data_IF_086304386159
#
_entry.id   IF_086304386159
#
_cell.length_a   1.000
_cell.length_b   1.000
_cell.length_c   1.000
_cell.angle_alpha   90.00
_cell.angle_beta   90.00
_cell.angle_gamma   90.00
#
_symmetry.space_group_name_H-M   'P 1'
#
loop_
_entity.id
_entity.type
_entity.pdbx_description
1 polymer ?
#
# COMPACT_ATOMS: atom_id res chain seq x y z
N UNK A 1 -2.72 30.25 -39.50
CA UNK A 1 -2.98 29.52 -39.06
C UNK A 1 -2.72 28.00 -38.84
N UNK A 2 -1.91 27.72 -38.94
CA UNK A 2 -1.44 26.26 -38.76
C UNK A 2 -1.39 25.60 -37.88
N UNK A 3 -2.64 24.38 -37.82
CA UNK A 3 -2.75 24.03 -36.77
C UNK A 3 -1.95 22.21 -36.69
N UNK A 4 -1.00 22.33 -35.51
CA UNK A 4 0.21 21.56 -35.32
C UNK A 4 -0.14 20.12 -34.77
N UNK A 5 -1.25 19.51 -35.58
CA UNK A 5 -0.86 17.63 -35.59
C UNK A 5 -0.13 17.35 -34.70
N UNK A 6 -0.38 17.34 -33.34
CA UNK A 6 0.30 16.61 -31.97
C UNK A 6 0.75 14.92 -32.15
N UNK A 7 1.70 14.74 -33.18
CA UNK A 7 2.05 13.20 -33.35
C UNK A 7 2.63 12.78 -32.13
N UNK A 8 1.45 11.98 -31.35
CA UNK A 8 1.77 11.38 -30.12
C UNK A 8 2.83 10.01 -29.93
N UNK A 9 4.03 10.60 -29.91
CA UNK A 9 5.01 9.70 -29.46
C UNK A 9 5.02 8.05 -29.25
N UNK A 10 4.81 7.01 -29.99
CA UNK A 10 4.55 5.66 -29.19
C UNK A 10 5.23 5.41 -28.60
N UNK A 11 6.57 5.92 -28.43
CA UNK A 11 7.32 5.37 -27.32
C UNK A 11 7.31 6.32 -26.12
N UNK A 12 6.67 7.25 -25.95
CA UNK A 12 6.38 7.60 -24.80
C UNK A 12 4.92 7.00 -24.24
N UNK A 13 4.06 6.55 -24.74
CA UNK A 13 3.07 6.16 -24.16
C UNK A 13 3.23 4.49 -23.68
N UNK A 14 4.53 3.87 -24.52
CA UNK A 14 5.04 2.53 -23.48
C UNK A 14 5.85 3.04 -22.63
N UNK A 15 6.60 3.81 -22.33
CA UNK A 15 7.28 4.20 -21.03
C UNK A 15 6.22 4.57 -20.10
N UNK A 16 5.21 5.28 -20.67
CA UNK A 16 4.40 5.58 -19.04
C UNK A 16 3.49 4.59 -18.98
N UNK A 17 3.18 3.38 -19.52
CA UNK A 17 2.29 1.69 -19.64
C UNK A 17 3.49 1.12 -18.81
N UNK A 18 5.36 1.34 -18.87
CA UNK A 18 5.80 0.55 -18.11
C UNK A 18 5.84 1.12 -16.78
N UNK A 19 6.05 2.76 -16.27
CA UNK A 19 6.64 3.33 -15.49
C UNK A 19 4.78 2.86 -14.74
N UNK A 20 3.76 2.83 -15.13
CA UNK A 20 2.67 2.22 -14.06
C UNK A 20 2.58 1.27 -13.55
N UNK A 21 2.77 -0.09 -15.21
CA UNK A 21 2.84 -1.44 -13.87
C UNK A 21 3.90 -1.81 -13.44
N UNK A 22 4.98 -1.23 -13.42
CA UNK A 22 5.97 -0.87 -11.61
C UNK A 22 5.89 -0.80 -10.96
N UNK A 23 4.72 0.60 -10.52
CA UNK A 23 4.26 1.40 -9.78
C UNK A 23 3.09 0.42 -9.04
N UNK A 24 1.97 -0.44 -9.85
CA UNK A 24 1.15 -0.99 -9.40
C UNK A 24 2.11 -2.61 -8.83
N UNK A 25 2.85 -2.91 -9.52
CA UNK A 25 3.72 -4.29 -9.30
C UNK A 25 4.43 -3.76 -7.72
N UNK A 26 5.10 -2.96 -7.48
CA UNK A 26 5.39 -2.22 -6.01
C UNK A 26 4.39 -1.91 -5.08
N UNK A 27 3.42 -1.78 -5.46
CA UNK A 27 2.19 -1.37 -4.72
C UNK A 27 1.76 -2.71 -4.00
N UNK A 28 1.23 -3.86 -5.14
CA UNK A 28 1.23 -5.08 -4.74
C UNK A 28 2.08 -6.08 -4.10
N UNK A 29 3.39 -5.95 -4.24
CA UNK A 29 4.42 -6.52 -3.43
C UNK A 29 4.48 -6.56 -1.73
N UNK A 30 4.19 -4.79 -1.92
CA UNK A 30 4.14 -3.95 -0.07
C UNK A 30 2.88 -4.43 0.62
N UNK A 31 1.67 -4.78 -0.22
CA UNK A 31 0.38 -5.21 0.37
C UNK A 31 0.75 -6.58 0.69
N UNK A 32 1.24 -7.92 -0.44
CA UNK A 32 1.26 -8.74 0.18
C UNK A 32 2.24 -9.12 1.71
N UNK A 33 3.10 -7.83 1.39
CA UNK A 33 4.25 -8.14 2.58
C UNK A 33 3.45 -7.73 4.05
N UNK A 34 2.80 -6.93 3.84
CA UNK A 34 2.23 -6.77 4.47
C UNK A 34 1.06 -7.19 5.24
N UNK A 35 0.40 -8.29 4.35
CA UNK A 35 -0.57 -9.40 4.74
C UNK A 35 -0.01 -10.31 4.87
N UNK A 36 1.29 -10.59 4.62
CA UNK A 36 2.11 -11.63 5.51
C UNK A 36 2.57 -11.46 6.64
N UNK A 37 2.86 -10.43 7.22
CA UNK A 37 3.51 -9.72 8.53
C UNK A 37 2.35 -9.32 9.45
N UNK A 38 1.05 -9.24 9.20
CA UNK A 38 -0.14 -8.92 9.48
C UNK A 38 -0.65 -10.74 9.92
N UNK A 39 -0.92 -10.73 9.14
CA UNK A 39 -0.97 -13.14 9.70
C UNK A 39 -0.38 -13.62 10.82
N UNK A 40 1.36 -13.31 10.37
CA UNK A 40 1.73 -13.52 11.64
C UNK A 40 1.52 -13.14 12.78
N UNK A 41 1.66 -11.78 12.76
CA UNK A 41 1.20 -10.96 13.99
C UNK A 41 -0.15 -11.67 15.07
N UNK A 42 -0.91 -11.78 13.78
CA UNK A 42 -2.37 -12.54 14.50
C UNK A 42 -2.34 -13.30 14.92
N UNK A 43 -1.20 -14.53 14.48
CA UNK A 43 -0.81 -15.90 15.70
C UNK A 43 -0.36 -15.48 16.30
N UNK A 44 0.63 -14.46 16.73
CA UNK A 44 1.66 -14.07 18.31
C UNK A 44 0.42 -13.63 18.74
N UNK A 45 -0.07 -12.94 18.40
CA UNK A 45 -1.06 -11.92 19.17
C UNK A 45 -2.05 -12.98 19.65
N UNK A 46 -2.78 -14.41 19.21
CA UNK A 46 -3.19 -15.29 19.84
C UNK A 46 -2.56 -16.07 20.75
N UNK A 47 -1.50 -16.07 20.47
CA UNK A 47 -0.35 -16.77 21.76
C UNK A 47 -0.09 -15.82 22.84
N UNK A 48 -0.32 -14.72 22.64
CA UNK A 48 0.14 -13.90 23.88
C UNK A 48 -1.53 -14.24 24.59
N UNK A 49 -2.28 -13.82 23.98
CA UNK A 49 -3.52 -14.24 24.59
C UNK A 49 -3.97 -15.72 25.81
N UNK A 50 -3.26 -16.75 25.21
CA UNK A 50 -3.16 -18.19 25.67
C UNK A 50 -2.47 -18.26 26.29
N UNK A 51 -1.04 -17.91 26.66
CA UNK A 51 -0.40 -18.06 27.35
C UNK A 51 0.37 -17.31 28.33
N UNK A 52 -0.32 -16.26 28.34
CA UNK A 52 -0.27 -14.78 29.23
C UNK A 52 0.71 -14.31 29.24
N UNK A 53 1.87 -13.91 28.77
CA UNK A 53 2.97 -13.62 29.52
C UNK A 53 3.35 -12.42 29.96
N UNK A 54 1.92 -11.48 29.78
CA UNK A 54 2.49 -9.98 30.41
C UNK A 54 1.45 -9.89 31.95
N UNK A 55 1.27 -11.48 32.19
CA UNK A 55 0.28 -11.67 33.56
C UNK A 55 -0.83 -11.65 33.59
N UNK A 56 -1.25 -10.11 34.00
CA UNK A 56 -2.93 -10.31 33.37
C UNK A 56 -3.30 -9.72 32.10
N UNK A 57 -4.84 -10.23 32.88
CA UNK A 57 -5.60 -10.04 31.18
C UNK A 57 -5.69 -9.01 29.80
N UNK A 58 -5.68 -8.13 30.63
CA UNK A 58 -5.70 -6.31 30.42
C UNK A 58 -4.60 -6.45 29.47
N UNK A 59 -3.01 -6.57 30.11
CA UNK A 59 -1.55 -5.84 29.59
C UNK A 59 -1.67 -7.07 28.25
N UNK A 60 -2.63 -8.40 28.28
CA UNK A 60 -2.05 -9.79 27.35
C UNK A 60 -2.86 -9.17 26.37
N UNK A 61 -3.98 -8.46 26.92
CA UNK A 61 -5.12 -7.66 25.34
C UNK A 61 -4.53 -6.63 25.24
N UNK A 62 -3.73 -5.68 25.64
CA UNK A 62 -3.15 -4.60 25.62
C UNK A 62 -2.41 -4.93 23.93
N UNK A 63 -1.25 -5.70 24.84
CA UNK A 63 -0.23 -6.41 24.12
C UNK A 63 -0.39 -6.85 22.84
N UNK A 64 -0.96 -8.43 23.33
CA UNK A 64 -1.36 -8.68 22.09
C UNK A 64 -2.44 -8.18 20.96
N UNK A 65 -3.72 -8.60 21.36
CA UNK A 65 -4.62 -7.78 20.56
C UNK A 65 -4.46 -6.17 19.94
N UNK A 66 -4.69 -5.93 21.19
CA UNK A 66 -3.88 -4.12 20.78
C UNK A 66 -2.54 -3.16 19.71
N UNK A 67 -1.62 -4.03 20.27
CA UNK A 67 -0.75 -3.65 18.93
C UNK A 67 -1.10 -4.46 18.25
N UNK A 68 -1.79 -5.84 17.40
CA UNK A 68 -2.33 -6.26 16.26
C UNK A 68 -3.07 -5.14 15.48
N UNK A 69 -4.21 -4.43 16.24
CA UNK A 69 -5.13 -3.50 15.47
C UNK A 69 -4.40 -2.22 15.12
N UNK A 70 -3.40 -2.21 16.43
CA UNK A 70 -2.93 -0.54 15.66
C UNK A 70 -1.66 -1.14 14.18
N UNK A 71 -1.48 -1.92 14.15
CA UNK A 71 -0.50 -2.51 13.28
C UNK A 71 -1.55 -2.30 12.03
N UNK A 72 -2.63 -2.92 11.69
CA UNK A 72 -3.55 -2.88 10.80
C UNK A 72 -3.95 -1.64 10.18
N UNK A 73 -4.22 -0.86 11.39
CA UNK A 73 -4.47 0.73 11.27
C UNK A 73 -3.71 1.36 10.60
N UNK A 74 -2.13 1.07 11.18
CA UNK A 74 -0.87 1.70 10.34
C UNK A 74 -0.14 1.59 9.03
N UNK A 75 -0.22 0.09 8.80
CA UNK A 75 -0.88 -0.61 7.56
C UNK A 75 -1.57 -0.16 6.29
N UNK A 76 -2.75 0.14 7.00
CA UNK A 76 -4.01 0.74 6.37
C UNK A 76 -3.13 2.48 6.04
N UNK A 77 -3.03 3.41 6.59
CA UNK A 77 -2.82 4.60 5.62
C UNK A 77 -1.75 4.49 5.25
N UNK A 78 -0.42 3.63 5.42
CA UNK A 78 0.42 3.28 4.74
C UNK A 78 0.20 3.06 3.42
N UNK A 79 -0.84 2.03 2.98
CA UNK A 79 -1.33 1.76 1.38
C UNK A 79 -2.28 2.53 1.35
N UNK A 80 -2.59 3.59 1.84
CA UNK A 80 -3.73 4.54 1.08
C UNK A 80 -2.48 5.30 0.65
N UNK A 81 -1.68 5.95 1.75
CA UNK A 81 -0.19 6.86 0.87
C UNK A 81 0.29 6.26 -0.20
N UNK A 82 1.00 5.04 -0.23
CA UNK A 82 1.56 4.62 -1.31
C UNK A 82 0.67 4.71 -2.42
N UNK A 83 -0.67 4.13 -2.58
CA UNK A 83 -1.39 4.18 -3.79
C UNK A 83 -1.73 5.69 -3.93
N UNK A 84 -1.84 6.40 -2.97
CA UNK A 84 -2.11 7.81 -3.70
C UNK A 84 -0.61 8.19 -4.80
N UNK A 85 0.49 7.82 -3.61
CA UNK A 85 1.83 8.74 -4.79
C UNK A 85 2.42 7.53 -5.88
N UNK A 86 1.70 6.42 -5.69
CA UNK A 86 2.43 5.36 -6.67
C UNK A 86 1.52 5.18 -8.02
N UNK A 87 0.01 5.54 -7.67
CA UNK A 87 -1.00 5.38 -8.56
C UNK A 87 -1.51 6.65 -9.19
N UNK A 88 -2.22 7.30 -8.26
CA UNK A 88 -3.35 8.23 -8.19
C UNK A 88 -2.80 9.41 -8.69
N UNK A 89 -1.32 9.97 -8.11
CA UNK A 89 -0.67 11.68 -8.18
C UNK A 89 -0.06 10.99 -9.92
N UNK A 90 0.23 9.83 -10.21
CA UNK A 90 0.49 10.13 -12.25
C UNK A 90 -0.51 9.81 -12.90
N UNK A 91 -1.65 9.44 -12.40
CA UNK A 91 -3.00 9.30 -12.94
C UNK A 91 -3.12 10.69 -13.17
N UNK A 92 -3.41 11.54 -12.55
CA UNK A 92 -3.65 12.98 -12.61
C UNK A 92 -2.69 13.96 -12.99
N UNK A 93 -1.30 13.34 -13.33
CA UNK A 93 -0.31 14.17 -14.16
C UNK A 93 -0.31 13.57 -15.23
N UNK A 94 -0.58 12.45 -16.16
CA UNK A 94 -0.87 12.03 -17.17
C UNK A 94 -2.18 12.76 -17.45
N UNK A 95 -3.45 12.74 -16.83
CA UNK A 95 -4.45 13.65 -17.02
C UNK A 95 -4.07 14.92 -17.94
N UNK A 96 -3.38 15.97 -17.16
CA UNK A 96 -3.33 16.80 -17.01
C UNK A 96 -2.63 17.37 -18.39
N UNK A 97 -2.13 16.42 -18.79
CA UNK A 97 -1.36 16.51 -20.05
C UNK A 97 -2.10 16.93 -21.87
N UNK A 98 -3.37 16.15 -21.20
CA UNK A 98 -4.50 15.99 -22.08
C UNK A 98 -5.64 16.81 -22.33
N UNK A 99 -5.17 18.05 -21.37
CA UNK A 99 -6.11 18.81 -21.51
C UNK A 99 -5.43 20.18 -21.77
#
# INVERSE_FOLDING_TARGET
>A
MSSSSSRKDPLSHERISKSRAFSASILTFVTVVIFLELGYHLIWSAKVMINQPYGNFFNNLVYGPGSFLANVGLSTKLLRYLNKVLVEDKLEADYKKYI
#
